data_IF_737285682171
#
_entry.id   IF_737285682171
#
_cell.length_a   1.000
_cell.length_b   1.000
_cell.length_c   1.000
_cell.angle_alpha   90.00
_cell.angle_beta   90.00
_cell.angle_gamma   90.00
#
_symmetry.space_group_name_H-M   'P 1'
#
loop_
_entity.id
_entity.type
_entity.pdbx_description
1 polymer ?
#
# COMPACT_ATOMS: atom_id res chain seq x y z
N UNK A 1 3.49 -4.43 17.95
CA UNK A 1 3.94 -5.68 16.51
C UNK A 1 3.29 -6.11 16.43
N UNK A 2 2.33 -6.02 15.33
CA UNK A 2 1.66 -6.87 14.60
C UNK A 2 2.67 -7.66 14.11
N UNK A 3 1.72 -8.80 14.32
CA UNK A 3 1.70 -10.40 13.51
C UNK A 3 1.91 -10.31 12.21
N UNK A 4 2.82 -11.28 11.28
CA UNK A 4 2.16 -11.51 9.40
C UNK A 4 0.96 -11.84 9.84
N UNK A 5 0.20 -12.70 10.69
CA UNK A 5 -0.54 -12.74 10.12
C UNK A 5 -2.25 -11.55 10.27
N UNK A 6 -1.96 -10.76 11.65
CA UNK A 6 -2.79 -9.68 11.32
C UNK A 6 -2.25 -8.80 10.46
N UNK A 7 -1.15 -8.43 9.64
CA UNK A 7 -0.86 -7.66 8.69
C UNK A 7 -1.45 -8.86 7.55
N UNK A 8 -1.38 -9.92 7.07
CA UNK A 8 -1.66 -10.10 6.09
C UNK A 8 -3.36 -9.81 5.77
N UNK A 9 -4.49 -9.85 7.63
CA UNK A 9 -5.64 -9.81 7.64
C UNK A 9 -5.87 -8.01 7.01
N UNK A 10 -4.80 -7.28 8.25
CA UNK A 10 -4.93 -5.51 7.71
C UNK A 10 -4.68 -5.42 5.90
N UNK A 11 -4.08 -6.37 5.23
CA UNK A 11 -3.63 -5.81 3.63
C UNK A 11 -5.05 -6.23 2.89
N UNK A 12 -5.86 -7.00 3.58
CA UNK A 12 -6.93 -7.66 2.91
C UNK A 12 -8.54 -6.14 3.16
N UNK A 13 -8.09 -6.21 4.62
CA UNK A 13 -9.26 -4.99 4.52
C UNK A 13 -8.48 -3.35 4.30
N UNK A 14 -6.93 -3.50 4.11
CA UNK A 14 -7.08 -2.04 3.22
C UNK A 14 -7.32 -1.98 1.81
N UNK A 15 -7.26 -3.32 1.49
CA UNK A 15 -8.09 -3.72 0.06
C UNK A 15 -9.40 -3.05 -0.17
N UNK A 16 -10.32 -3.38 0.34
CA UNK A 16 -11.52 -3.26 0.52
C UNK A 16 -11.54 -1.49 1.22
N UNK A 17 -11.15 -1.18 1.61
CA UNK A 17 -10.93 0.63 2.13
C UNK A 17 -10.52 1.39 1.15
N UNK A 18 -9.51 0.95 0.39
CA UNK A 18 -8.99 1.43 -1.74
C UNK A 18 -10.00 1.61 -1.89
N UNK A 19 -10.92 -0.19 -2.43
CA UNK A 19 -12.01 0.02 -3.08
C UNK A 19 -12.73 1.12 -2.98
N UNK A 20 -13.30 1.16 -1.81
CA UNK A 20 -13.97 2.15 -1.45
C UNK A 20 -13.64 3.68 -0.84
N UNK A 21 -12.60 4.05 -1.30
CA UNK A 21 -12.07 5.46 -1.06
C UNK A 21 -11.97 6.57 -2.41
N UNK A 22 -12.76 7.23 -2.36
CA UNK A 22 -12.82 8.30 -3.53
C UNK A 22 -11.75 9.52 -3.13
N UNK A 23 -10.51 9.48 -4.02
CA UNK A 23 -9.61 11.11 -4.67
C UNK A 23 -8.72 10.57 -5.11
N UNK A 24 -7.58 11.36 -4.84
CA UNK A 24 -6.08 11.12 -5.57
C UNK A 24 -5.83 9.52 -5.85
N UNK A 25 -6.19 9.26 -4.54
CA UNK A 25 -6.05 7.09 -4.49
C UNK A 25 -7.05 6.51 -5.78
N UNK A 26 -8.31 6.78 -6.41
CA UNK A 26 -9.09 6.50 -7.52
C UNK A 26 -8.14 6.82 -8.85
N UNK A 27 -7.03 7.54 -8.61
CA UNK A 27 -6.08 7.67 -10.04
C UNK A 27 -4.93 6.43 -9.70
N UNK A 28 -5.03 6.12 -8.55
CA UNK A 28 -4.03 4.86 -8.41
C UNK A 28 -4.77 3.23 -9.16
N UNK A 29 -5.62 3.67 -8.51
CA UNK A 29 -6.91 2.50 -7.96
C UNK A 29 -7.70 2.32 -9.24
N UNK A 30 -7.44 2.77 -10.17
CA UNK A 30 -8.27 2.79 -11.67
C UNK A 30 -7.11 2.15 -12.36
N UNK A 31 -5.36 1.79 -11.95
CA UNK A 31 -4.59 1.41 -12.77
C UNK A 31 -4.42 -0.01 -12.68
N UNK A 32 -4.59 -1.12 -12.86
CA UNK A 32 -4.18 -2.11 -13.12
C UNK A 32 -2.26 -2.31 -13.13
N UNK A 33 -1.75 -2.42 -11.96
CA UNK A 33 -0.86 -2.49 -11.57
C UNK A 33 -0.05 -3.18 -10.52
N UNK A 34 1.22 -3.60 -10.98
CA UNK A 34 2.19 -4.72 -9.64
C UNK A 34 2.39 -3.52 -8.40
N UNK A 35 2.03 -3.98 -7.13
CA UNK A 35 2.23 -3.57 -5.73
C UNK A 35 3.05 -4.20 -5.27
N UNK A 36 3.86 -3.92 -4.53
CA UNK A 36 4.41 -4.24 -3.24
C UNK A 36 4.46 -3.49 -1.85
N UNK A 37 4.40 -4.20 -0.69
CA UNK A 37 4.18 -3.61 0.62
C UNK A 37 5.57 -4.68 1.82
N UNK A 38 6.25 -3.32 1.96
CA UNK A 38 7.55 -3.86 3.10
C UNK A 38 7.09 -3.38 4.76
N UNK A 39 6.92 -4.52 5.54
CA UNK A 39 6.63 -4.51 6.24
C UNK A 39 8.07 -4.14 7.21
N UNK A 40 9.01 -3.13 7.60
CA UNK A 40 9.85 -3.55 8.28
C UNK A 40 10.54 -3.87 9.50
N UNK A 41 9.35 -4.06 10.18
CA UNK A 41 9.30 -4.50 11.54
C UNK A 41 9.59 -5.93 11.80
N UNK A 42 8.86 -6.58 10.79
CA UNK A 42 8.65 -8.17 10.50
C UNK A 42 10.20 -8.82 9.36
N UNK A 43 10.61 -7.43 8.53
CA UNK A 43 11.20 -7.65 7.33
C UNK A 43 10.58 -8.91 6.52
N UNK A 44 9.59 -8.58 5.93
CA UNK A 44 8.21 -9.31 5.43
C UNK A 44 7.99 -8.37 4.02
N UNK A 45 7.90 -8.66 2.90
CA UNK A 45 7.78 -8.40 1.37
C UNK A 45 6.25 -9.08 1.40
N UNK A 46 5.21 -8.42 0.88
CA UNK A 46 4.11 -8.89 0.31
C UNK A 46 3.72 -8.25 -0.68
N UNK A 47 3.98 -9.16 -2.05
CA UNK A 47 3.74 -8.66 -3.52
C UNK A 47 2.00 -9.11 -3.60
N UNK A 48 1.56 -8.28 -4.71
CA UNK A 48 0.35 -8.21 -5.21
C UNK A 48 0.11 -7.37 -6.45
N UNK A 49 -1.11 -7.01 -6.39
CA UNK A 49 -1.37 -6.57 -8.02
C UNK A 49 -2.95 -5.33 -7.11
N UNK A 50 -3.08 -4.29 -7.72
CA UNK A 50 -3.84 -3.36 -7.91
C UNK A 50 -5.09 -3.55 -8.79
N UNK A 51 -6.10 -3.99 -8.79
CA UNK A 51 -6.95 -3.79 -9.98
C UNK A 51 -8.23 -3.77 -9.78
N UNK A 52 -8.76 -2.68 -10.25
CA UNK A 52 -10.34 -2.08 -10.37
C UNK A 52 -10.43 -1.68 -8.31
N UNK A 53 -9.65 -0.77 -8.53
CA UNK A 53 -9.52 -0.62 -7.08
C UNK A 53 -9.26 -1.43 -5.94
N UNK A 54 -9.08 -3.11 -5.85
CA UNK A 54 -9.12 -4.07 -5.26
C UNK A 54 -7.55 -4.29 -5.06
N UNK A 55 -6.32 -4.77 -4.04
CA UNK A 55 -5.66 -4.66 -3.83
C UNK A 55 -5.69 -6.02 -3.72
N UNK A 56 -4.69 -7.49 -4.65
CA UNK A 56 -4.96 -8.90 -4.46
C UNK A 56 -4.08 -8.96 -4.54
N UNK A 57 -3.29 -9.32 -2.87
CA UNK A 57 -2.05 -10.16 -2.36
C UNK A 57 -1.88 -11.73 -3.47
N UNK A 58 -0.82 -11.60 -4.29
CA UNK A 58 -0.76 -12.46 -5.10
C UNK A 58 0.61 -13.65 -3.79
N UNK A 59 1.62 -12.91 -3.56
CA UNK A 59 2.47 -14.01 -2.98
C UNK A 59 3.31 -12.64 -1.29
N UNK A 60 3.96 -13.98 -0.67
CA UNK A 60 4.33 -13.26 0.63
C UNK A 60 5.87 -13.76 1.01
N UNK A 61 7.12 -12.96 0.87
CA UNK A 61 8.42 -13.37 1.09
C UNK A 61 8.57 -12.68 2.04
N UNK A 62 9.75 -13.15 2.78
CA UNK A 62 10.95 -12.66 3.75
C UNK A 62 11.73 -11.78 3.20
N UNK A 63 12.23 -10.91 3.93
CA UNK A 63 13.34 -9.32 3.33
C UNK A 63 12.95 -8.75 2.33
N UNK A 64 13.70 -7.98 1.93
CA UNK A 64 13.03 -6.82 0.91
C UNK A 64 12.45 -7.11 -0.52
N UNK A 65 11.96 -6.17 -0.55
CA UNK A 65 11.07 -6.24 -2.05
C UNK A 65 12.18 -7.08 -2.89
N UNK A 66 11.81 -7.93 -3.48
CA UNK A 66 13.07 -8.53 -4.79
C UNK A 66 12.64 -7.66 -6.05
N UNK A 67 10.95 -7.55 -6.12
CA UNK A 67 10.73 -7.35 -7.88
C UNK A 67 10.45 -5.59 -7.36
N UNK A 68 10.49 -5.10 -8.63
CA UNK A 68 10.25 -3.49 -9.12
C UNK A 68 8.67 -3.74 -9.19
N UNK A 69 8.27 -3.40 -8.38
CA UNK A 69 6.89 -3.71 -8.13
C UNK A 69 6.38 -1.45 -8.46
N UNK A 70 5.80 -1.33 -9.51
CA UNK A 70 5.10 -0.14 -9.61
C UNK A 70 4.62 0.81 -8.73
N UNK A 71 3.89 -0.03 -7.48
CA UNK A 71 3.75 0.99 -6.18
C UNK A 71 4.61 0.05 -5.40
N UNK A 72 5.13 0.95 -4.60
CA UNK A 72 6.08 0.34 -3.39
C UNK A 72 5.95 0.91 -2.21
N UNK A 73 5.26 0.47 -1.24
CA UNK A 73 5.03 0.64 -0.14
C UNK A 73 5.97 0.00 1.22
N UNK A 74 6.44 0.62 1.75
CA UNK A 74 7.43 0.45 3.20
C UNK A 74 6.57 1.01 4.49
N UNK A 75 6.57 0.56 5.83
CA UNK A 75 5.51 0.74 6.88
C UNK A 75 5.88 -0.40 7.63
N UNK A 76 5.59 -0.10 9.15
CA UNK A 76 6.01 -1.33 10.52
C UNK A 76 4.18 -2.30 9.90
N UNK A 77 4.03 -3.22 10.45
CA UNK A 77 2.60 -3.64 10.96
C UNK A 77 2.57 -3.02 11.61
N UNK A 78 1.88 -2.64 13.03
CA UNK A 78 1.70 -1.98 13.54
C UNK A 78 1.31 -0.64 12.95
N UNK A 79 1.94 0.17 12.13
CA UNK A 79 1.20 1.46 10.81
C UNK A 79 0.22 0.93 10.51
N UNK A 80 0.34 -0.35 9.72
CA UNK A 80 -0.87 -0.89 8.90
C UNK A 80 -2.12 -1.19 9.67
N UNK A 81 -1.92 -2.06 10.47
CA UNK A 81 -3.24 -2.50 11.23
C UNK A 81 -3.94 -0.98 12.18
N UNK A 82 -3.11 -0.22 12.49
CA UNK A 82 -3.60 1.20 12.73
C UNK A 82 -4.51 1.83 11.23
N UNK A 83 -4.03 1.79 10.29
CA UNK A 83 -4.47 2.11 9.05
C UNK A 83 -5.66 1.91 9.31
N UNK A 84 -6.27 0.18 8.80
CA UNK A 84 -7.16 -0.25 8.32
C UNK A 84 -8.66 0.08 10.06
N UNK A 85 -7.32 -0.01 10.96
CA UNK A 85 -8.51 0.46 12.05
C UNK A 85 -8.98 1.62 11.88
N UNK A 86 -8.84 2.45 11.25
CA UNK A 86 -9.26 3.68 11.17
C UNK A 86 -8.47 5.28 12.23
N UNK A 87 -7.72 4.46 12.79
CA UNK A 87 -6.17 5.11 13.67
C UNK A 87 -5.72 5.54 13.15
N UNK A 88 -5.04 5.43 12.52
CA UNK A 88 -4.20 6.35 11.65
C UNK A 88 -4.54 6.58 10.08
N UNK A 89 -4.48 7.96 9.65
CA UNK A 89 -5.08 8.10 8.12
C UNK A 89 -3.79 7.97 7.15
N UNK A 90 -3.81 7.14 6.05
CA UNK A 90 -2.63 6.93 5.43
C UNK A 90 -2.40 8.69 4.42
N UNK A 91 -2.74 9.64 4.25
CA UNK A 91 -1.82 10.94 4.07
C UNK A 91 -1.30 11.45 4.97
N UNK A 92 -1.89 11.00 6.74
CA UNK A 92 -0.89 11.68 6.99
C UNK A 92 0.15 10.81 7.79
N UNK A 93 0.11 9.57 7.57
CA UNK A 93 0.95 8.43 7.91
C UNK A 93 2.64 8.62 6.67
N UNK A 94 1.77 8.97 5.50
CA UNK A 94 2.39 9.38 4.64
C UNK A 94 3.66 10.28 4.52
N UNK A 95 2.27 11.64 5.27
CA UNK A 95 3.17 13.00 5.19
C UNK A 95 4.51 12.61 6.17
N UNK A 96 3.57 12.11 7.32
CA UNK A 96 4.75 11.88 8.60
C UNK A 96 6.40 11.42 8.33
N UNK A 97 6.31 10.62 7.09
CA UNK A 97 7.52 9.34 7.01
C UNK A 97 7.19 8.22 7.40
N UNK A 98 6.26 7.62 7.89
CA UNK A 98 5.57 6.35 8.72
C UNK A 98 5.56 5.75 8.03
N UNK A 99 4.77 5.66 6.59
CA UNK A 99 4.66 5.09 5.51
C UNK A 99 5.16 5.60 4.06
N UNK A 100 5.91 5.05 3.69
CA UNK A 100 6.67 5.27 2.75
C UNK A 100 6.01 4.95 1.26
N UNK A 101 5.19 5.38 0.39
CA UNK A 101 4.86 5.62 -0.68
C UNK A 101 6.06 5.96 -2.14
N UNK A 102 6.45 4.73 -2.62
CA UNK A 102 6.74 4.94 -3.75
C UNK A 102 6.11 4.81 -5.00
N UNK A 103 5.35 5.49 -5.43
CA UNK A 103 4.35 4.82 -6.60
C UNK A 103 5.21 5.65 -7.83
N UNK A 104 5.84 4.83 -9.03
CA UNK A 104 6.17 5.58 -10.20
C UNK A 104 5.84 6.74 -10.32
N UNK A 105 7.46 7.67 -10.25
CA UNK A 105 6.72 8.99 -10.50
C UNK A 105 5.86 9.65 -11.83
N UNK A 106 6.00 8.81 -12.58
CA UNK A 106 4.98 9.27 -13.84
C UNK A 106 3.47 9.07 -13.35
N UNK A 107 2.92 8.52 -12.32
CA UNK A 107 2.03 9.60 -12.19
C UNK A 107 1.10 10.17 -11.58
N UNK A 108 2.66 10.86 -10.54
CA UNK A 108 2.36 12.25 -10.26
C UNK A 108 2.53 13.35 -10.80
N UNK A 109 3.39 13.20 -11.81
CA UNK A 109 3.13 13.90 -12.86
C UNK A 109 1.97 14.18 -13.86
N UNK A 110 1.23 12.88 -14.18
CA UNK A 110 0.02 12.91 -14.72
C UNK A 110 -1.27 13.41 -14.72
N UNK A 111 -1.03 13.35 -12.41
CA UNK A 111 -2.32 14.22 -12.29
C UNK A 111 -2.12 15.86 -12.05
N UNK A 112 -1.04 16.18 -12.50
CA UNK A 112 -0.89 17.80 -12.58
C UNK A 112 -1.22 17.93 -14.26
N UNK A 113 -1.25 16.90 -14.77
CA UNK A 113 -1.88 17.19 -16.60
C UNK A 113 -3.60 17.89 -16.45
N UNK A 114 -3.79 17.56 -15.27
CA UNK A 114 -5.63 17.72 -15.22
C UNK A 114 -5.71 18.71 -14.22
N UNK A 115 -5.12 19.73 -14.40
CA UNK A 115 -5.07 21.35 -13.90
C UNK A 115 -4.92 22.53 -15.13
#
# INVERSE_FOLDING_TARGET
MATMAECRSALDTLSDNLAGADGDVRGAADLDRSLSCHIRDLDATFTGRLANGRIKVLDTHEGPPREKAEIRLAMTGDDLVAMVGGELNFAKAWASGRVRLEAGFRDLLKLRSLL
#
